data_IF_890244586988
#
_entry.id   IF_890244586988
#
_cell.length_a   1.000
_cell.length_b   1.000
_cell.length_c   1.000
_cell.angle_alpha   90.00
_cell.angle_beta   90.00
_cell.angle_gamma   90.00
#
_symmetry.space_group_name_H-M   'P 1'
#
loop_
_entity.id
_entity.type
_entity.pdbx_description
1 polymer ?
#
# COMPACT_ATOMS: atom_id res chain seq x y z
N UNK A 1 7.58 -21.34 18.92
CA UNK A 1 6.03 -21.31 19.08
C UNK A 1 5.48 -20.45 18.68
N UNK A 2 4.23 -19.96 17.57
CA UNK A 2 3.99 -18.54 17.32
C UNK A 2 3.05 -17.74 18.91
N UNK A 3 2.26 -19.22 19.13
CA UNK A 3 1.42 -18.74 20.12
C UNK A 3 2.07 -18.53 21.88
N UNK A 4 3.86 -19.02 21.92
CA UNK A 4 4.03 -18.63 23.22
C UNK A 4 4.89 -17.14 22.40
N UNK A 5 5.13 -16.97 21.98
CA UNK A 5 5.54 -15.75 21.56
C UNK A 5 4.62 -14.86 21.54
N UNK A 6 3.56 -14.62 20.95
CA UNK A 6 2.41 -14.02 21.25
C UNK A 6 1.76 -13.87 22.92
N UNK A 7 1.87 -14.77 23.78
CA UNK A 7 2.12 -14.77 24.87
C UNK A 7 2.76 -14.21 25.84
N UNK A 8 4.09 -13.94 25.76
CA UNK A 8 5.10 -13.33 25.86
C UNK A 8 4.82 -11.68 25.36
N UNK A 9 4.53 -11.37 24.66
CA UNK A 9 4.15 -10.34 24.16
C UNK A 9 3.08 -9.66 24.84
N UNK A 10 1.82 -10.46 25.16
CA UNK A 10 0.94 -9.85 26.01
C UNK A 10 0.84 -9.69 27.20
N UNK A 11 2.09 -10.50 28.08
CA UNK A 11 2.62 -10.03 28.97
C UNK A 11 3.56 -9.44 29.62
N UNK A 12 4.29 -8.96 28.30
CA UNK A 12 5.07 -7.68 28.51
C UNK A 12 4.42 -6.33 28.62
N UNK A 13 3.28 -6.20 27.86
CA UNK A 13 2.24 -5.27 27.44
C UNK A 13 1.59 -4.96 28.74
N UNK A 14 1.04 -6.25 29.37
CA UNK A 14 0.41 -5.91 31.22
C UNK A 14 1.41 -5.28 32.00
N UNK A 15 2.31 -6.04 31.88
CA UNK A 15 3.61 -5.84 32.79
C UNK A 15 3.81 -4.02 32.99
N UNK A 16 4.18 -3.11 31.72
CA UNK A 16 3.84 -2.04 31.42
C UNK A 16 2.60 -1.14 31.46
N UNK A 17 1.72 -1.64 31.95
CA UNK A 17 0.49 -0.77 31.93
C UNK A 17 -0.20 -0.77 30.78
N UNK A 18 0.32 -0.97 30.19
CA UNK A 18 -0.44 -1.20 28.44
C UNK A 18 -0.74 -2.48 27.82
N UNK A 19 -1.63 -3.10 28.64
CA UNK A 19 -2.59 -4.39 27.75
C UNK A 19 -2.87 -4.22 26.28
N UNK A 20 -2.94 -5.27 25.95
CA UNK A 20 -3.81 -4.91 25.01
C UNK A 20 -4.81 -5.68 24.92
N UNK A 21 -5.85 -5.26 23.93
CA UNK A 21 -7.63 -5.66 24.23
C UNK A 21 -7.20 -6.86 23.25
N UNK A 22 -8.13 -8.41 23.78
CA UNK A 22 -8.49 -9.19 22.73
C UNK A 22 -9.62 -9.27 22.25
N UNK A 23 -10.51 -8.30 22.38
CA UNK A 23 -11.90 -7.94 22.02
C UNK A 23 -11.57 -7.42 20.50
N UNK A 24 -12.15 -7.92 19.39
CA UNK A 24 -11.63 -6.85 18.16
C UNK A 24 -12.47 -5.63 17.98
N UNK A 25 -13.44 -5.85 18.43
CA UNK A 25 -14.16 -4.37 18.75
C UNK A 25 -13.66 -3.70 19.20
N UNK A 26 -12.64 -3.76 20.58
CA UNK A 26 -11.89 -2.74 21.06
C UNK A 26 -10.45 -2.89 20.69
N UNK A 27 -10.02 -3.56 19.71
CA UNK A 27 -8.95 -3.23 18.67
C UNK A 27 -9.20 -2.35 17.89
N UNK A 28 -10.23 -2.27 17.15
CA UNK A 28 -10.82 -1.49 15.88
C UNK A 28 -10.89 -0.39 16.36
N UNK A 29 -11.48 -0.21 17.95
CA UNK A 29 -11.78 1.64 17.90
C UNK A 29 -10.39 1.46 18.34
N UNK A 30 -9.59 1.40 19.12
CA UNK A 30 -7.91 1.52 19.44
C UNK A 30 -7.41 2.32 17.92
N UNK A 31 -7.13 1.21 17.51
CA UNK A 31 -6.78 1.72 15.71
C UNK A 31 -7.57 3.22 15.42
N UNK A 32 -8.65 3.27 15.64
CA UNK A 32 -9.45 4.55 14.49
C UNK A 32 -9.08 5.17 15.71
N UNK A 33 -9.06 5.23 17.15
CA UNK A 33 -8.58 6.44 18.26
C UNK A 33 -7.18 7.18 17.14
N UNK A 34 -5.84 5.85 17.08
CA UNK A 34 -5.00 6.34 16.92
C UNK A 34 -4.88 7.14 15.70
N UNK A 35 -5.39 6.79 14.53
CA UNK A 35 -5.32 7.51 13.25
C UNK A 35 -5.96 8.97 13.60
N UNK A 36 -6.84 9.36 13.88
CA UNK A 36 -7.55 10.52 14.41
C UNK A 36 -6.74 11.37 15.36
N UNK A 37 -5.52 10.43 16.02
CA UNK A 37 -4.61 11.66 16.92
C UNK A 37 -3.27 11.60 16.28
N UNK A 38 -3.22 10.87 15.27
CA UNK A 38 -1.80 10.53 14.27
C UNK A 38 -2.38 12.57 14.24
N UNK A 39 -2.93 12.82 13.35
CA UNK A 39 -3.09 14.10 13.16
C UNK A 39 -2.57 15.35 14.29
N UNK A 40 -3.00 15.17 15.25
CA UNK A 40 -1.91 15.84 16.56
C UNK A 40 -0.56 15.93 16.38
N UNK A 41 0.18 14.94 16.11
CA UNK A 41 1.43 14.35 16.08
C UNK A 41 2.37 15.67 15.49
N UNK A 42 3.30 15.61 16.22
CA UNK A 42 4.18 17.13 15.70
C UNK A 42 5.01 16.72 14.30
N UNK A 43 5.10 15.42 13.73
CA UNK A 43 5.44 15.15 12.48
C UNK A 43 4.52 16.20 11.37
N UNK A 44 2.82 15.87 11.58
CA UNK A 44 2.07 15.96 10.79
C UNK A 44 1.33 17.48 10.87
N UNK A 45 1.80 17.77 12.25
CA UNK A 45 2.16 19.53 11.78
C UNK A 45 2.73 20.29 11.42
N UNK A 46 3.52 19.70 11.82
CA UNK A 46 5.48 20.37 10.64
C UNK A 46 4.79 20.32 9.12
N UNK A 47 4.37 19.15 8.91
CA UNK A 47 3.98 18.82 7.33
C UNK A 47 2.71 19.43 6.94
N UNK A 48 2.16 20.05 7.80
CA UNK A 48 0.70 20.76 7.20
C UNK A 48 1.30 22.07 7.26
N UNK A 49 1.74 22.86 8.50
CA UNK A 49 2.45 23.94 8.14
C UNK A 49 3.13 24.43 6.42
N UNK A 50 4.34 23.27 6.34
CA UNK A 50 4.73 23.64 4.98
C UNK A 50 4.09 23.43 3.81
N UNK A 51 3.08 22.82 3.68
CA UNK A 51 2.48 22.65 2.86
C UNK A 51 1.02 23.52 2.66
N UNK A 52 0.83 24.41 3.59
CA UNK A 52 -0.65 25.34 3.91
C UNK A 52 -1.77 24.70 3.79
N UNK A 53 -1.99 23.52 4.37
CA UNK A 53 -2.76 22.48 5.09
C UNK A 53 -3.57 23.38 5.83
N UNK A 54 -4.87 23.47 6.27
CA UNK A 54 -5.46 24.06 7.05
C UNK A 54 -5.55 23.18 8.44
N UNK A 55 -5.51 23.34 9.82
CA UNK A 55 -5.20 22.55 10.49
C UNK A 55 -6.86 22.11 11.17
N UNK A 56 -7.62 22.87 10.90
CA UNK A 56 -9.43 22.28 11.17
C UNK A 56 -9.61 21.40 9.92
N UNK A 57 -8.64 20.93 8.97
CA UNK A 57 -9.11 20.09 7.87
C UNK A 57 -9.42 18.57 9.21
N UNK A 58 -9.24 18.32 9.34
CA UNK A 58 -9.21 17.18 10.00
C UNK A 58 -8.28 15.83 9.25
N UNK A 59 -8.86 14.71 9.77
CA UNK A 59 -8.51 13.44 8.78
C UNK A 59 -9.47 12.58 9.22
N UNK A 60 -9.40 11.66 8.19
CA UNK A 60 -10.69 10.65 7.70
C UNK A 60 -9.70 8.70 8.28
N UNK A 61 -10.59 7.93 8.34
CA UNK A 61 -10.56 6.50 8.58
C UNK A 61 -11.11 5.85 7.38
N UNK A 62 -10.52 4.95 6.84
CA UNK A 62 -10.85 3.67 6.06
C UNK A 62 -10.64 2.36 6.75
N UNK A 63 -11.56 1.88 7.13
CA UNK A 63 -12.28 0.50 7.47
C UNK A 63 -12.28 -0.48 6.43
N UNK A 64 -11.05 -1.68 5.99
CA UNK A 64 -11.45 -2.32 4.86
C UNK A 64 -10.60 -4.00 4.97
N UNK A 65 -11.46 -4.61 4.54
CA UNK A 65 -10.94 -6.25 4.59
C UNK A 65 -9.52 -6.10 3.96
N UNK A 66 -8.55 -6.75 4.89
CA UNK A 66 -7.23 -7.07 4.46
C UNK A 66 -7.16 -8.24 3.70
N UNK A 67 -6.10 -8.05 2.74
CA UNK A 67 -5.84 -9.13 1.48
C UNK A 67 -4.78 -9.22 1.50
N UNK A 68 -4.11 -10.80 1.22
CA UNK A 68 -3.09 -11.28 1.71
C UNK A 68 -2.04 -11.71 0.58
N UNK A 69 -1.23 -11.12 0.47
CA UNK A 69 -0.43 -11.74 -0.90
C UNK A 69 0.73 -12.39 -0.91
N UNK A 70 0.47 -13.20 0.26
CA UNK A 70 1.49 -14.32 0.98
C UNK A 70 1.00 -15.14 0.98
N UNK A 71 -0.60 -15.81 0.73
CA UNK A 71 -0.82 -17.25 0.37
C UNK A 71 -0.55 -18.48 -0.40
N UNK A 72 0.38 -18.40 -1.44
CA UNK A 72 1.10 -19.18 -2.28
C UNK A 72 1.53 -18.02 -3.47
N UNK A 73 2.07 -19.32 -4.49
CA UNK A 73 2.58 -18.73 -5.32
C UNK A 73 1.83 -17.88 -6.77
N UNK A 74 0.11 -18.19 -6.46
CA UNK A 74 -0.65 -17.31 -7.29
C UNK A 74 -1.02 -16.32 -6.76
N UNK A 75 -0.01 -15.52 -5.34
CA UNK A 75 -0.46 -14.63 -4.81
C UNK A 75 1.06 -13.66 -4.86
N UNK A 76 0.48 -11.95 -4.41
CA UNK A 76 1.73 -11.62 -4.64
C UNK A 76 1.25 -10.13 -4.39
N UNK A 77 2.07 -8.99 -4.18
CA UNK A 77 1.64 -7.90 -3.57
C UNK A 77 2.97 -6.81 -4.97
N UNK A 78 2.65 -5.54 -5.35
CA UNK A 78 2.91 -5.29 -6.17
C UNK A 78 2.45 -3.73 -6.52
N UNK A 79 3.66 -2.69 -6.75
CA UNK A 79 3.24 -0.73 -7.05
C UNK A 79 3.26 -1.02 -8.62
N UNK A 80 2.82 0.13 -8.93
CA UNK A 80 2.78 0.13 -10.68
C UNK A 80 2.19 1.55 -10.23
N UNK A 81 2.70 2.22 -12.16
CA UNK A 81 3.03 3.30 -12.75
C UNK A 81 2.18 3.02 -13.69
N UNK A 82 1.28 3.88 -14.09
CA UNK A 82 0.28 4.58 -15.86
C UNK A 82 1.03 4.42 -16.51
N UNK A 83 2.34 5.19 -16.73
CA UNK A 83 3.79 5.61 -17.29
C UNK A 83 5.17 5.26 -16.70
N UNK A 84 6.15 5.17 -17.37
CA UNK A 84 7.38 5.12 -16.72
C UNK A 84 7.88 6.52 -16.45
N UNK A 85 7.86 6.72 -15.13
CA UNK A 85 7.95 8.08 -14.35
C UNK A 85 9.20 8.50 -14.34
N UNK A 86 9.77 8.13 -15.10
CA UNK A 86 11.20 8.73 -15.75
C UNK A 86 11.83 9.44 -16.98
N UNK A 87 10.57 9.02 -17.63
CA UNK A 87 10.71 8.89 -19.38
C UNK A 87 9.21 9.66 -20.10
N UNK A 88 8.32 9.33 -19.06
CA UNK A 88 6.92 9.31 -19.60
C UNK A 88 6.14 8.74 -20.03
N UNK A 89 7.18 8.15 -20.83
CA UNK A 89 6.39 6.83 -21.82
C UNK A 89 5.35 6.25 -21.22
N UNK A 90 4.48 5.79 -22.25
CA UNK A 90 3.07 4.97 -21.69
C UNK A 90 3.36 3.24 -21.48
N UNK A 91 2.86 3.15 -20.78
CA UNK A 91 3.04 1.86 -20.26
C UNK A 91 2.88 1.31 -19.23
N UNK A 92 2.65 0.25 -18.40
CA UNK A 92 2.32 -0.27 -17.35
C UNK A 92 4.13 -0.14 -16.60
N UNK A 93 4.62 0.54 -15.95
CA UNK A 93 5.91 0.47 -15.39
C UNK A 93 5.76 -0.05 -13.69
N UNK A 94 6.29 -0.65 -13.19
CA UNK A 94 6.77 -1.05 -11.64
C UNK A 94 7.17 -2.30 -11.07
N UNK A 95 7.10 -2.55 -10.13
CA UNK A 95 7.59 -3.93 -10.00
C UNK A 95 6.60 -5.13 -8.65
N UNK A 96 6.00 -6.10 -8.80
CA UNK A 96 5.92 -7.19 -8.54
C UNK A 96 6.91 -8.08 -7.33
N UNK A 97 6.49 -8.37 -6.61
CA UNK A 97 6.83 -9.71 -5.68
C UNK A 97 5.78 -10.26 -5.16
N UNK A 98 6.36 -12.11 -5.46
CA UNK A 98 4.79 -13.23 -5.79
C UNK A 98 5.38 -13.34 -4.38
N UNK A 99 4.29 -13.95 -3.88
CA UNK A 99 4.15 -14.19 -2.34
C UNK A 99 4.54 -14.11 -1.40
N UNK A 100 4.48 -12.83 -1.26
CA UNK A 100 4.81 -11.22 -0.36
C UNK A 100 3.29 -10.73 0.29
N UNK A 101 3.56 -9.70 1.35
CA UNK A 101 3.10 -8.92 1.83
C UNK A 101 3.92 -7.69 1.30
N UNK A 102 2.93 -6.41 1.63
CA UNK A 102 3.79 -5.13 0.66
C UNK A 102 5.16 -4.84 1.85
N UNK A 103 5.29 -4.80 3.08
CA UNK A 103 6.40 -4.87 4.26
C UNK A 103 7.56 -5.56 3.60
N UNK A 104 7.73 -6.76 3.06
CA UNK A 104 8.44 -7.65 2.28
C UNK A 104 8.82 -6.90 1.06
N UNK A 105 8.34 -5.82 0.43
CA UNK A 105 8.94 -5.37 -0.49
C UNK A 105 9.64 -4.11 -0.06
N UNK A 106 8.70 -3.09 0.70
CA UNK A 106 9.56 -1.95 1.52
C UNK A 106 11.19 -2.62 2.49
N UNK A 107 10.72 -3.45 3.05
CA UNK A 107 12.02 -3.82 3.93
C UNK A 107 12.94 -4.48 3.02
N UNK A 108 13.37 -4.86 1.67
CA UNK A 108 14.49 -4.90 0.82
C UNK A 108 14.97 -6.39 1.01
N UNK A 109 14.25 -7.39 1.83
CA UNK A 109 14.58 -8.80 1.88
C UNK A 109 14.47 -9.34 0.95
N UNK A 110 13.70 -9.34 -0.04
CA UNK A 110 13.94 -9.52 -1.44
C UNK A 110 13.84 -9.12 -2.66
N UNK A 111 14.33 -9.42 -3.46
CA UNK A 111 14.41 -8.67 -4.54
C UNK A 111 12.90 -8.50 -5.52
N UNK A 112 11.92 -7.96 -5.90
CA UNK A 112 11.15 -7.55 -6.76
C UNK A 112 11.50 -7.27 -8.39
N UNK A 113 10.47 -8.42 -9.06
CA UNK A 113 10.69 -8.25 -10.40
C UNK A 113 9.91 -7.04 -11.37
N UNK A 114 10.31 -6.89 -12.11
CA UNK A 114 9.51 -5.97 -13.36
C UNK A 114 7.96 -6.56 -13.49
N UNK A 115 6.86 -5.47 -13.46
CA UNK A 115 5.53 -6.09 -14.05
C UNK A 115 5.81 -6.63 -15.19
N UNK A 116 6.59 -6.38 -16.20
CA UNK A 116 6.69 -6.96 -17.69
C UNK A 116 6.74 -8.50 -17.15
N UNK A 117 7.45 -9.21 -16.27
CA UNK A 117 7.35 -10.73 -16.37
C UNK A 117 6.27 -10.98 -16.11
N UNK A 118 5.41 -10.65 -15.60
CA UNK A 118 4.15 -11.13 -15.51
C UNK A 118 3.23 -11.99 -17.05
N UNK A 119 3.81 -11.12 -17.59
CA UNK A 119 3.71 -11.29 -19.46
C UNK A 119 3.43 -12.81 -19.87
N UNK A 120 5.12 -13.66 -19.16
CA UNK A 120 5.07 -15.12 -19.10
C UNK A 120 4.78 -16.30 -18.36
N UNK A 121 4.32 -15.93 -17.27
CA UNK A 121 3.91 -16.50 -16.30
C UNK A 121 2.32 -16.27 -15.92
N UNK A 122 1.85 -14.62 -15.86
CA UNK A 122 0.60 -14.21 -15.55
C UNK A 122 0.06 -13.46 -16.63
N UNK A 123 -0.28 -13.51 -18.04
CA UNK A 123 -0.44 -12.98 -19.00
C UNK A 123 -1.90 -12.02 -18.57
N UNK A 124 -2.79 -13.46 -18.04
CA UNK A 124 -3.92 -12.86 -17.73
C UNK A 124 -4.22 -11.40 -16.32
N UNK A 125 -3.34 -11.52 -15.87
CA UNK A 125 -2.92 -10.15 -14.48
C UNK A 125 -2.47 -9.61 -15.24
N UNK A 126 -1.36 -9.36 -15.93
CA UNK A 126 -0.24 -8.48 -16.77
C UNK A 126 -1.86 -7.62 -17.32
N UNK A 127 -2.71 -8.32 -18.22
CA UNK A 127 -3.71 -7.63 -19.05
C UNK A 127 -4.42 -6.59 -18.15
N UNK A 128 -5.11 -7.53 -16.98
CA UNK A 128 -6.02 -6.61 -16.11
C UNK A 128 -5.29 -5.67 -15.26
N UNK A 129 -3.69 -5.47 -14.82
CA UNK A 129 -3.23 -4.22 -14.29
C UNK A 129 -2.79 -3.36 -15.60
N UNK A 130 -3.16 -3.77 -16.90
CA UNK A 130 -3.28 -2.73 -18.15
C UNK A 130 -4.28 -2.12 -18.07
N UNK A 131 -5.54 -2.60 -18.05
CA UNK A 131 -6.80 -2.35 -18.23
C UNK A 131 -7.04 -1.29 -16.62
N UNK A 132 -6.17 -1.58 -15.53
CA UNK A 132 -6.39 -0.85 -14.31
C UNK A 132 -5.66 0.56 -14.74
N UNK A 133 -4.36 0.44 -15.09
CA UNK A 133 -3.47 1.66 -15.46
C UNK A 133 -4.21 2.66 -16.12
N UNK A 134 -4.89 2.14 -17.47
CA UNK A 134 -5.29 2.92 -18.32
C UNK A 134 -6.76 3.41 -17.56
N UNK A 135 -7.65 2.90 -17.15
CA UNK A 135 -8.81 3.57 -16.33
C UNK A 135 -8.10 4.88 -15.47
N UNK A 136 -7.42 4.33 -14.54
CA UNK A 136 -6.90 5.28 -13.29
C UNK A 136 -6.80 6.88 -14.28
N UNK A 137 -5.85 6.59 -15.22
CA UNK A 137 -4.85 7.78 -15.91
C UNK A 137 -6.02 9.17 -16.92
N UNK A 138 -7.60 7.56 -17.25
CA UNK A 138 -8.04 8.64 -17.98
C UNK A 138 -9.12 9.14 -16.65
N UNK A 139 -9.10 8.39 -15.87
CA UNK A 139 -10.02 9.24 -15.02
C UNK A 139 -9.54 10.25 -13.87
N UNK A 140 -8.32 10.31 -13.71
CA UNK A 140 -7.49 11.27 -12.95
C UNK A 140 -6.91 12.59 -13.95
N UNK A 141 -6.57 11.94 -15.03
CA UNK A 141 -6.03 12.78 -16.45
C UNK A 141 -4.90 13.42 -16.08
N UNK A 142 -4.18 12.32 -15.05
CA UNK A 142 -2.96 12.55 -14.91
C UNK A 142 -2.44 11.15 -14.61
N UNK A 143 -0.85 10.98 -14.84
CA UNK A 143 -0.01 9.79 -14.24
C UNK A 143 -0.23 9.41 -12.89
N UNK A 144 -0.79 8.27 -12.97
CA UNK A 144 -1.06 7.51 -11.26
C UNK A 144 0.12 6.47 -10.92
N UNK A 145 0.10 6.65 -9.58
CA UNK A 145 1.11 5.31 -8.82
C UNK A 145 0.15 4.61 -8.35
N UNK A 146 -0.04 3.61 -8.54
CA UNK A 146 -1.10 2.74 -7.46
C UNK A 146 -0.32 1.74 -6.79
N UNK A 147 -1.10 1.09 -5.75
CA UNK A 147 -0.60 -0.35 -5.26
C UNK A 147 -1.57 -1.34 -5.42
N UNK A 148 -1.12 -2.67 -5.39
CA UNK A 148 -1.68 -3.04 -6.02
C UNK A 148 -1.35 -5.25 -4.67
N UNK A 149 -2.60 -5.74 -4.51
CA UNK A 149 -2.28 -7.23 -4.26
C UNK A 149 -3.10 -8.34 -4.56
N UNK A 150 -2.15 -9.39 -5.27
CA UNK A 150 -3.22 -10.86 -5.90
C UNK A 150 -3.11 -11.54 -4.94
N UNK A 151 -4.28 -12.09 -4.49
CA UNK A 151 -4.67 -12.98 -3.32
C UNK A 151 -5.71 -13.94 -4.07
N UNK A 152 -4.67 -15.34 -4.17
CA UNK A 152 -4.87 -16.37 -4.92
C UNK A 152 -5.78 -16.26 -6.50
N UNK A 153 -4.80 -15.33 -7.27
CA UNK A 153 -4.95 -15.09 -8.63
C UNK A 153 -6.30 -13.76 -8.98
N UNK A 154 -6.66 -13.77 -7.69
CA UNK A 154 -7.70 -12.33 -7.88
C UNK A 154 -6.64 -10.97 -7.32
N UNK A 155 -7.34 -10.16 -8.48
CA UNK A 155 -6.34 -8.53 -8.41
C UNK A 155 -6.90 -7.91 -7.19
N UNK A 156 -6.79 -6.61 -6.29
CA UNK A 156 -7.31 -5.67 -5.45
C UNK A 156 -6.48 -4.68 -5.66
N UNK A 157 -6.60 -3.14 -5.88
CA UNK A 157 -6.28 -2.57 -5.88
C UNK A 157 -6.56 -1.88 -4.55
N UNK A 158 -5.46 -1.03 -3.87
CA UNK A 158 -5.54 -0.81 -2.23
C UNK A 158 -5.14 0.99 -2.38
N UNK A 159 -4.20 1.33 -3.30
CA UNK A 159 -4.25 2.58 -2.86
C UNK A 159 -3.90 3.09 -4.87
N UNK A 160 -4.22 4.47 -4.43
CA UNK A 160 -3.53 5.40 -6.12
C UNK A 160 -3.39 6.88 -5.73
N UNK A 161 -2.36 7.27 -6.39
CA UNK A 161 -2.64 8.63 -5.61
C UNK A 161 -1.30 9.72 -7.23
N UNK A 162 -1.26 10.75 -7.29
CA UNK A 162 -0.86 11.38 -8.18
C UNK A 162 0.87 10.64 -8.35
N UNK A 163 1.10 10.14 -9.44
CA UNK A 163 2.57 9.45 -9.54
C UNK A 163 3.60 10.78 -9.46
N UNK A 164 4.39 10.63 -8.61
CA UNK A 164 5.98 11.61 -8.54
C UNK A 164 6.37 11.03 -10.21
N UNK A 165 7.24 12.19 -10.34
CA UNK A 165 7.61 11.85 -11.87
C UNK A 165 8.96 12.95 -12.31
N UNK A 166 9.72 12.52 -12.97
CA UNK A 166 10.84 13.61 -13.31
C UNK A 166 10.48 15.18 -14.12
N UNK A 167 10.93 15.68 -14.31
CA UNK A 167 10.24 16.97 -15.42
C UNK A 167 10.57 16.49 -16.65
N UNK A 168 11.17 15.56 -17.13
CA UNK A 168 11.44 14.94 -18.21
C UNK A 168 9.95 14.48 -18.68
N UNK A 169 9.56 13.79 -17.82
CA UNK A 169 8.22 13.14 -17.78
C UNK A 169 6.73 13.70 -17.85
N UNK A 170 7.32 14.79 -17.27
CA UNK A 170 6.02 15.83 -16.76
C UNK A 170 5.62 16.44 -17.96
N UNK A 171 6.79 16.75 -19.13
CA UNK A 171 6.14 17.31 -20.23
C UNK A 171 5.77 16.54 -21.34
N UNK A 172 5.74 14.98 -21.37
CA UNK A 172 5.26 14.45 -22.30
C UNK A 172 4.11 13.46 -21.79
#
# INVERSE_FOLDING_TARGET
DLEELAYRYLRHLEARGTPFPLDPWAQLQGAIEAVFKSWQNPRARTYRRIYGIPEDLGTAVVVQAMVFGNLGEDSGTGVGFTRNPATGEKGLYGEYLRNAQGEDVVAGVRTPEPLERLKGYAPGLYEELLQVAERLERHFRDMQDFEFTVERGRLFLLQTRAGKRTAQAAVR
#
